data_IF_938219318991
#
_entry.id   IF_938219318991
#
_cell.length_a   1.000
_cell.length_b   1.000
_cell.length_c   1.000
_cell.angle_alpha   90.00
_cell.angle_beta   90.00
_cell.angle_gamma   90.00
#
_symmetry.space_group_name_H-M   'P 1'
#
loop_
_entity.id
_entity.type
_entity.pdbx_description
1 polymer ?
#
# COMPACT_ATOMS: atom_id res chain seq x y z
N UNK A 1 -19.32 22.91 21.02
CA UNK A 1 -20.36 22.48 19.69
C UNK A 1 -20.46 20.95 19.67
N UNK A 2 -22.08 20.51 19.93
CA UNK A 2 -22.25 19.59 20.36
C UNK A 2 -22.45 19.01 18.86
N UNK A 3 -22.04 17.31 18.42
CA UNK A 3 -22.28 17.17 17.11
C UNK A 3 -23.39 15.80 17.45
N UNK A 4 -24.16 15.46 16.29
CA UNK A 4 -24.82 14.62 16.44
C UNK A 4 -24.74 13.43 16.68
N UNK A 5 -25.31 12.25 16.51
CA UNK A 5 -25.16 11.03 17.08
C UNK A 5 -25.50 10.25 15.88
N UNK A 6 -24.09 9.45 15.53
CA UNK A 6 -24.44 8.44 14.31
C UNK A 6 -24.60 6.72 14.22
N UNK A 7 -24.87 7.13 15.81
CA UNK A 7 -25.20 5.26 16.15
C UNK A 7 -26.85 5.81 16.03
N UNK A 8 -26.59 3.97 15.43
CA UNK A 8 -28.49 3.47 14.97
C UNK A 8 -28.88 2.74 15.84
N UNK A 9 -28.29 2.96 17.37
CA UNK A 9 -29.39 3.01 18.84
C UNK A 9 -28.78 3.92 19.67
N UNK A 10 -30.02 4.19 20.39
CA UNK A 10 -29.80 5.14 21.14
C UNK A 10 -31.22 4.21 22.40
N UNK A 11 -30.24 5.18 23.76
CA UNK A 11 -30.91 4.38 24.61
C UNK A 11 -31.83 5.36 25.18
N UNK A 12 -33.32 5.05 25.89
CA UNK A 12 -34.32 6.03 26.11
C UNK A 12 -33.74 6.61 27.53
N UNK A 13 -34.09 7.85 28.14
CA UNK A 13 -33.59 8.25 29.20
C UNK A 13 -34.92 8.67 29.48
N UNK A 14 -35.32 8.47 31.10
CA UNK A 14 -36.53 8.85 31.69
C UNK A 14 -35.83 9.13 32.86
N UNK A 15 -37.23 9.30 34.26
CA UNK A 15 -36.33 10.01 35.29
C UNK A 15 -37.49 9.26 36.21
N UNK A 16 -36.84 8.79 37.14
CA UNK A 16 -37.73 7.52 38.00
C UNK A 16 -37.10 8.36 39.88
N UNK A 17 -38.96 8.39 39.86
CA UNK A 17 -38.81 8.72 41.69
C UNK A 17 -38.39 7.93 42.94
N UNK A 18 -37.21 7.94 43.59
CA UNK A 18 -36.80 7.75 44.84
C UNK A 18 -38.06 7.59 45.77
N UNK A 19 -37.38 6.39 46.93
CA UNK A 19 -38.41 6.49 47.82
C UNK A 19 -38.65 7.41 48.54
N UNK A 20 -37.18 8.07 48.37
CA UNK A 20 -36.58 9.54 49.18
C UNK A 20 -37.58 10.94 49.01
N UNK A 21 -38.09 10.67 47.93
CA UNK A 21 -38.89 11.61 47.08
C UNK A 21 -38.03 12.13 46.04
N UNK A 22 -37.12 11.88 45.89
CA UNK A 22 -36.02 12.73 44.53
C UNK A 22 -35.83 12.14 43.75
N UNK A 23 -35.81 12.63 42.44
CA UNK A 23 -36.02 12.15 41.09
C UNK A 23 -34.52 11.56 40.38
N UNK A 24 -34.42 10.57 39.95
CA UNK A 24 -32.89 10.04 39.32
C UNK A 24 -33.25 9.70 38.28
N UNK A 25 -32.01 10.11 37.12
CA UNK A 25 -32.41 9.99 35.54
C UNK A 25 -31.74 8.34 35.53
N UNK A 26 -32.28 7.26 34.89
CA UNK A 26 -31.83 6.06 34.51
C UNK A 26 -31.98 6.11 32.82
N UNK A 27 -31.08 5.38 32.27
CA UNK A 27 -30.67 5.45 31.06
C UNK A 27 -31.01 3.39 30.83
N UNK A 28 -31.85 2.98 30.37
CA UNK A 28 -32.47 1.88 30.30
C UNK A 28 -31.73 1.25 29.21
N UNK A 29 -30.19 0.50 29.27
CA UNK A 29 -29.31 -0.17 28.70
C UNK A 29 -30.46 -1.96 28.16
N UNK A 30 -31.48 -2.41 28.54
CA UNK A 30 -32.03 -3.63 28.50
C UNK A 30 -32.18 -3.83 26.95
N UNK A 31 -32.42 -3.13 26.06
CA UNK A 31 -32.71 -3.47 24.59
C UNK A 31 -30.99 -3.40 23.95
N UNK A 32 -30.43 -2.60 24.36
CA UNK A 32 -29.41 -2.57 24.24
C UNK A 32 -28.26 -3.85 24.66
N UNK A 33 -28.49 -4.51 25.81
CA UNK A 33 -27.86 -5.50 26.01
C UNK A 33 -28.23 -6.68 25.16
N UNK A 34 -29.62 -6.88 25.03
CA UNK A 34 -30.17 -7.89 23.85
C UNK A 34 -29.55 -7.70 22.94
N UNK A 35 -29.04 -6.99 22.71
CA UNK A 35 -28.45 -7.12 21.17
C UNK A 35 -26.86 -6.83 20.87
N UNK A 36 -26.89 -7.24 22.27
CA UNK A 36 -24.70 -6.98 22.85
C UNK A 36 -24.41 -8.77 23.36
N UNK A 37 -23.58 -9.39 21.85
CA UNK A 37 -23.05 -10.34 22.18
C UNK A 37 -22.85 -10.94 23.31
N UNK A 38 -23.13 -12.07 24.41
CA UNK A 38 -22.30 -12.42 25.40
C UNK A 38 -21.35 -12.88 25.26
N UNK A 39 -20.35 -12.48 26.04
CA UNK A 39 -18.87 -13.54 26.50
C UNK A 39 -18.71 -15.01 26.68
N UNK A 40 -18.35 -15.86 25.77
CA UNK A 40 -18.88 -16.94 25.74
C UNK A 40 -17.56 -17.58 26.94
N UNK A 41 -18.08 -18.21 27.98
CA UNK A 41 -17.15 -18.90 29.01
C UNK A 41 -17.61 -20.59 28.51
N UNK A 42 -15.91 -21.13 29.10
CA UNK A 42 -14.41 -20.22 29.47
C UNK A 42 -14.42 -19.00 28.19
N UNK A 43 -13.96 -18.21 28.86
CA UNK A 43 -13.06 -17.18 27.96
C UNK A 43 -11.90 -18.14 27.23
N UNK A 44 -12.13 -18.44 25.97
CA UNK A 44 -11.22 -19.15 25.62
C UNK A 44 -9.95 -18.62 25.26
N UNK A 45 -8.90 -19.21 26.16
CA UNK A 45 -7.55 -18.97 25.97
C UNK A 45 -6.58 -18.16 24.75
N UNK A 46 -6.06 -17.08 25.37
CA UNK A 46 -5.65 -16.43 24.50
C UNK A 46 -4.44 -17.38 22.74
N UNK A 47 -4.16 -18.46 23.58
CA UNK A 47 -3.16 -19.40 22.29
C UNK A 47 -4.31 -20.42 21.47
N UNK A 48 -5.46 -20.35 22.09
CA UNK A 48 -6.88 -20.79 21.38
C UNK A 48 -7.08 -19.83 20.29
N UNK A 49 -6.99 -18.29 20.92
CA UNK A 49 -7.21 -17.66 20.02
C UNK A 49 -6.76 -16.87 18.77
N UNK A 50 -5.06 -17.03 19.24
CA UNK A 50 -4.08 -16.94 18.02
C UNK A 50 -4.07 -17.93 17.18
N UNK A 51 -4.26 -19.21 17.26
CA UNK A 51 -4.02 -20.63 16.89
C UNK A 51 -5.06 -20.25 15.94
N UNK A 52 -6.19 -19.73 15.65
CA UNK A 52 -7.74 -19.60 14.88
C UNK A 52 -7.18 -18.60 14.14
N UNK A 53 -6.83 -17.56 14.75
CA UNK A 53 -6.19 -16.43 13.37
C UNK A 53 -5.07 -16.90 12.50
N UNK A 54 -4.16 -17.60 13.28
CA UNK A 54 -3.30 -17.73 12.04
C UNK A 54 -3.66 -18.72 11.14
N UNK A 55 -4.64 -19.66 11.33
CA UNK A 55 -5.45 -20.27 10.18
C UNK A 55 -5.89 -19.76 9.64
N UNK A 56 -6.52 -18.82 9.41
CA UNK A 56 -7.56 -18.27 9.37
C UNK A 56 -6.46 -17.07 7.96
N UNK A 57 -5.25 -16.69 8.27
CA UNK A 57 -4.69 -16.12 7.50
C UNK A 57 -4.16 -17.05 6.37
N UNK A 58 -3.66 -18.67 6.97
CA UNK A 58 -3.22 -19.32 5.60
C UNK A 58 -4.47 -20.24 4.73
N UNK A 59 -5.50 -19.79 5.44
CA UNK A 59 -6.82 -20.28 4.67
C UNK A 59 -7.41 -19.11 3.68
N UNK A 60 -6.81 -17.65 3.94
CA UNK A 60 -6.97 -16.79 2.77
C UNK A 60 -5.49 -16.98 2.14
N UNK A 61 -4.40 -17.08 2.55
CA UNK A 61 -3.51 -17.40 0.87
C UNK A 61 -3.61 -18.62 0.54
N UNK A 62 -4.34 -19.58 0.75
CA UNK A 62 -4.81 -20.60 -0.27
C UNK A 62 -6.13 -20.34 -1.01
N UNK A 63 -6.89 -19.74 -0.44
CA UNK A 63 -8.16 -18.84 -1.38
C UNK A 63 -7.54 -18.03 -2.20
N UNK A 64 -6.82 -17.17 -2.02
CA UNK A 64 -6.48 -16.13 -3.13
C UNK A 64 -5.31 -16.95 -3.94
N UNK A 65 -4.41 -18.41 -3.68
CA UNK A 65 -3.95 -18.72 -5.32
C UNK A 65 -4.73 -19.24 -6.63
N UNK A 66 -6.32 -19.89 -5.73
CA UNK A 66 -7.81 -19.99 -6.94
C UNK A 66 -8.12 -18.60 -7.31
N UNK A 67 -8.07 -17.70 -6.97
CA UNK A 67 -8.41 -15.63 -7.47
C UNK A 67 -7.02 -15.79 -8.12
N UNK A 68 -6.18 -16.02 -8.31
CA UNK A 68 -5.06 -15.07 -9.20
C UNK A 68 -4.55 -15.96 -9.97
N UNK A 69 -4.92 -16.04 -11.62
CA UNK A 69 -3.98 -16.43 -12.53
C UNK A 69 -2.65 -16.77 -12.33
N UNK A 70 -1.99 -15.81 -12.12
CA UNK A 70 -0.01 -16.23 -11.98
C UNK A 70 -0.06 -17.45 -10.87
N UNK A 71 -0.66 -17.47 -10.30
CA UNK A 71 -0.49 -18.52 -8.98
C UNK A 71 -1.27 -19.39 -9.12
N UNK A 72 -2.50 -20.15 -9.58
CA UNK A 72 -3.05 -21.06 -9.81
C UNK A 72 -2.76 -22.51 -10.92
N UNK A 73 -1.77 -21.89 -11.74
CA UNK A 73 -0.93 -22.55 -12.74
C UNK A 73 0.80 -23.32 -12.47
N UNK A 74 0.91 -22.46 -11.50
CA UNK A 74 2.38 -22.91 -10.44
C UNK A 74 1.77 -23.83 -9.34
N UNK A 75 0.70 -23.64 -8.67
CA UNK A 75 0.01 -24.35 -7.67
C UNK A 75 -0.55 -25.89 -8.22
N UNK A 76 -0.96 -26.24 -9.07
CA UNK A 76 -1.23 -26.49 -9.92
C UNK A 76 -0.40 -27.75 -10.69
N UNK A 77 0.36 -27.06 -11.13
CA UNK A 77 1.63 -27.82 -11.50
C UNK A 77 2.64 -28.22 -10.66
N UNK A 78 2.96 -27.75 -9.40
CA UNK A 78 3.75 -28.44 -8.10
C UNK A 78 2.93 -29.78 -7.54
N UNK A 79 1.70 -29.88 -7.38
CA UNK A 79 0.87 -29.93 -6.72
C UNK A 79 0.08 -31.61 -7.76
N UNK A 80 0.01 -32.07 -8.44
CA UNK A 80 -0.70 -32.76 -9.53
C UNK A 80 0.50 -33.78 -10.26
N UNK A 81 1.80 -33.00 -10.27
CA UNK A 81 2.71 -33.75 -10.76
C UNK A 81 2.39 -33.87 -12.06
N UNK A 82 3.32 -32.71 -12.96
CA UNK A 82 3.68 -32.98 -14.59
C UNK A 82 2.80 -33.16 -15.43
N UNK A 83 1.08 -33.52 -15.66
CA UNK A 83 0.28 -33.33 -16.25
C UNK A 83 -0.21 -31.64 -16.65
N UNK A 84 0.16 -30.82 -16.40
CA UNK A 84 -0.44 -29.59 -16.17
C UNK A 84 1.48 -28.99 -17.64
N UNK A 85 1.06 -28.43 -18.57
CA UNK A 85 1.72 -28.15 -19.69
C UNK A 85 2.50 -26.74 -19.24
N UNK A 86 3.37 -26.93 -19.12
CA UNK A 86 4.60 -25.82 -18.43
C UNK A 86 4.19 -24.79 -19.82
N UNK A 87 4.11 -24.39 -20.63
CA UNK A 87 3.74 -23.78 -21.34
C UNK A 87 2.74 -22.25 -20.67
N UNK A 88 1.89 -23.01 -19.35
CA UNK A 88 0.81 -21.86 -18.85
C UNK A 88 2.28 -21.19 -17.55
N UNK A 89 3.08 -21.49 -17.77
CA UNK A 89 4.25 -20.86 -16.59
C UNK A 89 4.55 -19.95 -17.66
N UNK A 90 4.75 -18.65 -16.86
CA UNK A 90 5.59 -17.38 -17.28
C UNK A 90 7.40 -17.88 -17.34
N UNK A 91 8.00 -17.21 -18.24
CA UNK A 91 9.33 -17.71 -18.16
C UNK A 91 10.48 -17.45 -17.04
N UNK A 92 9.76 -16.37 -16.25
CA UNK A 92 10.35 -16.34 -15.10
C UNK A 92 9.93 -17.24 -13.95
N UNK A 93 8.69 -17.61 -13.68
CA UNK A 93 8.54 -19.26 -13.05
C UNK A 93 8.87 -20.54 -13.14
N UNK A 94 9.21 -20.63 -14.59
CA UNK A 94 10.04 -21.76 -15.07
C UNK A 94 11.55 -21.54 -14.95
N UNK A 95 11.91 -20.36 -14.61
CA UNK A 95 13.39 -20.49 -14.56
C UNK A 95 13.73 -20.30 -12.68
N UNK A 96 13.11 -20.07 -12.20
CA UNK A 96 12.16 -20.00 -10.78
C UNK A 96 11.94 -21.22 -9.88
N UNK A 97 11.85 -22.15 -10.96
CA UNK A 97 10.72 -23.31 -10.37
C UNK A 97 11.20 -24.44 -9.17
N UNK A 98 12.69 -24.63 -9.52
CA UNK A 98 13.36 -24.93 -7.96
C UNK A 98 13.41 -24.40 -7.03
N UNK A 99 13.13 -23.10 -6.91
CA UNK A 99 12.70 -22.12 -5.53
C UNK A 99 11.74 -22.46 -4.86
N UNK A 100 10.36 -22.86 -5.60
CA UNK A 100 9.35 -23.59 -5.01
C UNK A 100 8.88 -24.59 -4.38
N UNK A 101 8.69 -24.97 -3.24
CA UNK A 101 8.08 -25.99 -2.59
C UNK A 101 6.67 -26.44 -2.02
N UNK A 102 5.91 -27.41 -2.99
CA UNK A 102 4.24 -27.48 -2.31
C UNK A 102 4.22 -28.07 -0.79
N UNK A 103 3.55 -27.44 -0.04
CA UNK A 103 3.18 -28.02 1.44
C UNK A 103 1.80 -27.85 1.57
N UNK A 104 0.91 -28.58 2.14
CA UNK A 104 0.23 -28.05 3.33
C UNK A 104 -1.27 -27.14 2.24
N UNK A 105 -0.89 -27.49 0.89
CA UNK A 105 -1.87 -26.57 0.06
C UNK A 105 -0.81 -25.30 0.16
N UNK A 106 -0.25 -24.99 0.44
CA UNK A 106 0.74 -23.82 0.24
C UNK A 106 1.92 -23.61 -0.74
N UNK A 107 2.33 -22.64 -1.64
CA UNK A 107 3.73 -22.35 -1.63
C UNK A 107 4.45 -21.97 -1.02
N UNK A 108 5.45 -22.67 -0.73
CA UNK A 108 6.91 -21.90 -0.13
C UNK A 108 8.01 -21.79 -1.04
N UNK A 109 8.28 -20.44 -0.44
CA UNK A 109 9.91 -20.02 -1.72
C UNK A 109 10.94 -19.74 -0.63
N UNK A 110 11.80 -20.32 -1.67
CA UNK A 110 13.65 -20.08 -0.69
C UNK A 110 14.18 -19.50 -1.61
N UNK A 111 15.22 -18.05 -0.99
CA UNK A 111 15.64 -16.98 -2.58
C UNK A 111 16.86 -18.14 -2.02
N UNK A 112 17.27 -18.70 -1.32
CA UNK A 112 18.86 -19.80 -1.44
C UNK A 112 18.42 -21.29 -0.89
N UNK A 113 19.05 -22.27 -1.43
CA UNK A 113 18.63 -23.02 -1.00
C UNK A 113 19.27 -23.82 0.69
N UNK A 114 20.06 -22.70 1.04
CA UNK A 114 20.03 -22.62 2.42
C UNK A 114 19.17 -21.79 3.23
N UNK A 115 18.02 -21.11 2.67
CA UNK A 115 16.94 -20.63 3.18
C UNK A 115 16.12 -20.98 4.03
N UNK A 116 15.34 -20.92 5.58
CA UNK A 116 14.65 -21.33 5.57
C UNK A 116 13.23 -20.97 4.64
N UNK A 117 12.82 -22.43 4.30
CA UNK A 117 11.54 -22.28 3.30
C UNK A 117 10.02 -21.50 3.75
N UNK A 118 9.87 -20.11 3.20
CA UNK A 118 8.30 -18.90 3.46
C UNK A 118 7.09 -19.11 2.55
N UNK A 119 6.51 -19.04 3.40
CA UNK A 119 4.97 -19.30 2.72
C UNK A 119 5.17 -17.75 2.05
N UNK A 120 4.35 -18.17 0.51
CA UNK A 120 4.21 -17.09 -0.66
C UNK A 120 2.81 -16.15 -0.79
N UNK A 121 2.84 -15.20 -0.52
CA UNK A 121 1.99 -14.27 0.22
C UNK A 121 1.58 -14.17 -1.77
N UNK A 122 0.37 -14.47 -2.22
CA UNK A 122 -0.25 -14.13 -3.23
C UNK A 122 0.09 -12.23 -3.55
N UNK A 123 -0.02 -11.69 -4.79
CA UNK A 123 -0.22 -10.08 -4.68
C UNK A 123 -1.36 -9.27 -4.47
N UNK A 124 -1.71 -9.28 -3.22
CA UNK A 124 -3.32 -9.33 -2.37
C UNK A 124 -2.50 -8.27 -1.33
N UNK A 125 -3.07 -7.13 -1.46
CA UNK A 125 -2.92 -6.10 -0.23
C UNK A 125 -3.28 -6.31 0.89
N UNK A 126 -4.11 -6.91 1.13
CA UNK A 126 -5.45 -6.42 2.42
C UNK A 126 -4.61 -7.77 2.82
N UNK A 127 -4.37 -8.60 2.54
CA UNK A 127 -3.67 -10.14 2.42
C UNK A 127 -2.54 -9.54 3.23
N UNK A 128 -1.18 -8.97 2.43
CA UNK A 128 0.01 -8.42 3.41
C UNK A 128 -0.38 -7.63 3.98
N UNK A 129 -1.64 -6.37 4.17
CA UNK A 129 -1.87 -5.65 5.12
C UNK A 129 -1.97 -6.65 6.88
N UNK A 130 -2.96 -7.28 6.23
CA UNK A 130 -3.39 -8.23 7.48
C UNK A 130 -2.05 -9.19 8.39
N UNK A 131 -1.02 -9.92 7.67
CA UNK A 131 -0.22 -10.32 7.78
C UNK A 131 0.67 -9.40 8.17
N UNK A 132 0.99 -8.19 8.10
CA UNK A 132 2.04 -7.22 8.78
C UNK A 132 1.08 -6.67 10.09
N UNK A 133 -0.37 -6.14 10.12
CA UNK A 133 -0.98 -5.98 11.36
C UNK A 133 -0.63 -7.04 12.31
N UNK A 134 -1.00 -7.82 12.04
CA UNK A 134 -1.18 -9.65 13.36
C UNK A 134 0.57 -9.70 13.14
N UNK A 135 1.86 -9.32 12.65
CA UNK A 135 2.81 -9.47 13.30
C UNK A 135 3.24 -8.76 14.02
N UNK A 136 2.60 -7.10 13.53
CA UNK A 136 2.62 -5.87 14.62
C UNK A 136 2.15 -5.84 15.46
N UNK A 137 0.80 -6.26 16.30
CA UNK A 137 0.31 -6.37 17.31
C UNK A 137 0.16 -8.11 17.80
N UNK A 138 0.94 -8.66 17.48
CA UNK A 138 1.49 -10.25 18.36
C UNK A 138 1.85 -9.91 19.33
N UNK A 139 1.17 -10.18 20.77
CA UNK A 139 1.61 -10.01 22.16
C UNK A 139 2.64 -10.35 22.37
N UNK A 140 3.33 -11.19 22.06
CA UNK A 140 4.89 -11.23 22.22
C UNK A 140 5.82 -10.18 21.52
N UNK A 141 5.57 -9.74 20.64
CA UNK A 141 6.50 -8.86 19.83
C UNK A 141 6.24 -7.20 20.18
N UNK A 142 6.24 -7.52 21.40
CA UNK A 142 5.80 -6.31 22.50
C UNK A 142 6.14 -4.77 21.66
N UNK A 143 5.06 -4.21 20.96
CA UNK A 143 4.51 -3.36 19.68
C UNK A 143 5.98 -2.86 19.06
N UNK A 144 6.58 -3.89 18.51
CA UNK A 144 8.20 -3.64 18.15
C UNK A 144 7.98 -3.03 16.66
N UNK A 145 8.62 -1.78 16.78
CA UNK A 145 9.31 -1.14 15.27
C UNK A 145 9.04 -1.60 14.13
N UNK A 146 8.78 -0.89 13.13
CA UNK A 146 8.35 -1.53 12.10
C UNK A 146 9.63 -2.29 11.11
N UNK A 147 11.25 -2.21 11.07
CA UNK A 147 11.84 -2.68 11.69
C UNK A 147 12.20 -4.62 11.73
N UNK A 148 11.71 -4.44 12.97
CA UNK A 148 11.55 -5.64 13.60
C UNK A 148 10.49 -6.77 13.16
N UNK A 149 9.18 -5.83 12.93
CA UNK A 149 7.74 -6.58 12.16
C UNK A 149 8.11 -7.15 10.82
N UNK A 150 9.00 -6.09 9.97
CA UNK A 150 9.72 -6.61 8.71
C UNK A 150 10.22 -8.32 9.16
N UNK A 151 11.15 -8.24 9.76
CA UNK A 151 12.38 -9.30 10.32
C UNK A 151 11.09 -10.42 10.32
N UNK A 152 10.10 -9.94 11.50
CA UNK A 152 9.37 -11.28 11.82
C UNK A 152 8.65 -11.77 10.80
N UNK A 153 8.12 -10.73 9.85
CA UNK A 153 7.16 -11.39 8.64
C UNK A 153 8.02 -12.48 7.54
N UNK A 154 9.02 -11.50 7.44
CA UNK A 154 10.52 -12.16 6.06
C UNK A 154 10.79 -13.56 7.02
N UNK A 155 10.64 -13.87 8.15
CA UNK A 155 11.35 -15.56 8.58
C UNK A 155 10.09 -16.57 8.22
N UNK A 156 8.74 -16.05 7.92
CA UNK A 156 7.85 -16.89 7.82
C UNK A 156 6.93 -16.62 6.17
N UNK A 157 6.67 -15.92 6.05
CA UNK A 157 6.12 -14.99 4.65
C UNK A 157 6.98 -14.59 3.39
N UNK A 158 6.96 -14.58 2.56
CA UNK A 158 7.76 -14.06 1.28
C UNK A 158 6.70 -13.77 0.53
N UNK A 159 7.04 -12.29 -0.29
CA UNK A 159 6.54 -12.28 -1.83
C UNK A 159 7.54 -11.47 -2.68
N UNK A 160 7.21 -11.16 -3.76
CA UNK A 160 8.19 -10.56 -4.63
C UNK A 160 8.71 -8.86 -4.15
N UNK A 161 9.33 -8.68 -3.88
CA UNK A 161 9.97 -7.05 -3.38
C UNK A 161 9.09 -6.88 -2.08
N UNK A 162 9.20 -7.76 -1.18
CA UNK A 162 8.87 -7.71 0.39
C UNK A 162 9.75 -6.42 1.02
N UNK A 163 10.78 -6.35 0.72
CA UNK A 163 11.50 -5.36 1.35
C UNK A 163 11.08 -3.52 0.89
N UNK A 164 10.55 -3.59 -0.10
CA UNK A 164 9.75 -2.38 -0.35
C UNK A 164 8.80 -1.93 0.88
N UNK A 165 8.13 -2.55 1.86
CA UNK A 165 7.63 -2.48 2.65
C UNK A 165 8.16 -2.13 4.12
N UNK A 166 9.63 -1.52 3.99
CA UNK A 166 10.31 -1.47 5.21
C UNK A 166 9.99 0.21 5.56
N UNK A 167 10.26 1.24 4.30
CA UNK A 167 10.22 2.59 4.39
C UNK A 167 9.15 3.13 5.45
N UNK A 168 9.76 4.22 6.44
CA UNK A 168 9.22 5.13 7.55
C UNK A 168 8.09 5.52 6.93
N UNK A 169 6.79 5.58 7.92
CA UNK A 169 5.48 6.33 7.62
C UNK A 169 5.76 8.27 8.23
N UNK A 170 5.94 8.10 7.07
CA UNK A 170 6.24 9.92 7.25
C UNK A 170 5.42 10.86 8.52
N UNK A 171 6.31 11.26 9.46
CA UNK A 171 5.76 12.00 10.41
C UNK A 171 4.37 12.96 10.39
N UNK A 172 4.74 13.43 8.17
CA UNK A 172 3.61 15.03 8.01
C UNK A 172 3.42 14.58 6.41
N UNK A 173 2.74 15.75 5.82
CA UNK A 173 2.20 15.26 4.21
C UNK A 173 3.64 16.08 3.96
N UNK A 174 3.98 15.55 2.53
CA UNK A 174 4.98 15.51 1.53
C UNK A 174 6.57 15.66 2.34
N UNK A 175 6.32 15.33 3.81
CA UNK A 175 7.96 15.14 4.28
C UNK A 175 8.70 14.07 3.41
N UNK A 176 8.10 12.81 2.86
CA UNK A 176 8.18 11.96 2.25
C UNK A 176 7.92 11.49 1.09
N UNK A 177 8.47 11.26 -0.49
CA UNK A 177 7.47 11.47 -1.30
C UNK A 177 8.15 10.48 -2.22
N UNK A 178 7.58 9.80 -2.96
CA UNK A 178 7.99 8.74 -3.96
C UNK A 178 7.63 9.69 -5.31
N UNK A 179 8.74 9.25 -6.41
CA UNK A 179 8.79 10.02 -7.92
C UNK A 179 8.77 8.35 -8.96
N UNK A 180 8.18 8.24 -10.07
CA UNK A 180 8.45 7.05 -10.92
C UNK A 180 8.24 7.93 -11.94
N UNK A 181 8.48 7.00 -13.23
CA UNK A 181 7.87 7.44 -14.61
C UNK A 181 7.50 6.29 -15.09
N UNK A 182 6.16 6.49 -15.95
CA UNK A 182 5.60 6.06 -16.84
C UNK A 182 5.33 5.90 -17.97
N UNK A 183 6.53 5.20 -18.61
CA UNK A 183 6.20 5.41 -20.55
C UNK A 183 5.56 4.00 -21.19
N UNK A 184 5.28 4.40 -22.32
CA UNK A 184 5.01 3.53 -23.15
C UNK A 184 3.27 4.55 -23.72
N UNK A 185 3.23 5.36 -23.61
CA UNK A 185 1.70 5.74 -23.95
C UNK A 185 1.75 6.66 -25.58
N UNK A 186 0.72 6.15 -25.99
CA UNK A 186 1.24 7.40 -27.39
C UNK A 186 1.85 8.61 -27.33
N UNK A 187 2.45 9.09 -28.64
CA UNK A 187 2.89 10.06 -28.40
C UNK A 187 1.68 11.25 -28.41
N UNK A 188 1.27 12.43 -27.54
CA UNK A 188 0.57 13.39 -27.39
C UNK A 188 0.81 14.43 -28.61
N UNK A 189 0.31 15.45 -28.85
CA UNK A 189 0.44 16.78 -29.81
C UNK A 189 1.76 17.35 -29.59
N UNK A 190 2.13 17.05 -28.30
CA UNK A 190 3.72 18.14 -28.17
C UNK A 190 4.45 16.88 -28.05
N UNK A 191 4.91 15.91 -28.45
CA UNK A 191 5.66 14.67 -28.24
C UNK A 191 5.97 14.38 -26.98
N UNK A 192 5.27 14.44 -26.17
CA UNK A 192 5.33 13.82 -25.00
C UNK A 192 4.79 11.59 -24.88
N UNK A 193 5.45 11.23 -24.41
CA UNK A 193 5.28 9.57 -24.57
C UNK A 193 5.72 8.78 -22.86
N UNK A 194 5.31 10.02 -22.01
CA UNK A 194 5.34 9.23 -20.69
C UNK A 194 4.83 10.51 -19.49
N UNK A 195 4.72 10.06 -18.35
CA UNK A 195 4.55 10.74 -17.28
C UNK A 195 5.27 10.59 -16.18
N UNK A 196 6.08 11.74 -15.40
CA UNK A 196 6.67 11.80 -14.27
C UNK A 196 5.79 11.63 -12.86
N UNK A 197 5.68 10.83 -12.21
CA UNK A 197 4.49 11.37 -11.33
C UNK A 197 4.75 11.17 -9.84
N UNK A 198 4.62 12.12 -9.43
CA UNK A 198 5.22 12.40 -8.02
C UNK A 198 3.66 11.96 -7.11
N UNK A 199 4.53 11.42 -6.02
CA UNK A 199 3.65 11.00 -5.13
C UNK A 199 3.68 11.04 -3.37
N UNK A 200 2.95 11.74 -2.50
CA UNK A 200 3.15 12.16 -1.23
C UNK A 200 2.60 10.48 -0.65
N UNK A 201 3.79 10.26 0.49
CA UNK A 201 3.87 8.62 0.69
C UNK A 201 2.85 8.44 1.68
N UNK A 202 2.40 10.00 2.48
CA UNK A 202 1.71 9.83 3.67
C UNK A 202 0.26 9.83 2.95
N UNK A 203 0.24 11.15 2.68
CA UNK A 203 -1.38 11.64 2.00
C UNK A 203 -1.57 10.56 0.98
N UNK A 204 -0.57 10.29 0.52
CA UNK A 204 -1.12 9.39 -1.49
C UNK A 204 -1.76 10.82 -2.40
N UNK A 205 -1.37 11.62 -1.94
CA UNK A 205 -1.62 12.95 -2.81
C UNK A 205 -0.87 12.62 -4.17
N UNK A 206 -1.55 13.10 -5.54
CA UNK A 206 0.12 12.56 -6.56
C UNK A 206 -0.07 14.47 -7.63
N UNK A 207 0.79 14.01 -8.09
CA UNK A 207 0.84 15.26 -8.95
C UNK A 207 1.53 14.90 -10.29
N UNK A 208 1.12 15.12 -11.53
CA UNK A 208 1.26 14.96 -12.43
C UNK A 208 2.08 15.32 -13.58
N UNK A 209 2.96 15.30 -14.32
CA UNK A 209 3.70 15.80 -15.32
C UNK A 209 3.85 15.02 -16.53
N UNK A 210 3.52 14.99 -17.88
CA UNK A 210 3.97 15.28 -19.18
C UNK A 210 5.51 14.78 -19.55
N UNK A 211 5.87 14.43 -20.14
CA UNK A 211 7.48 13.96 -20.43
C UNK A 211 7.63 13.16 -21.62
N UNK A 212 8.55 13.71 -22.51
CA UNK A 212 9.07 13.05 -23.12
C UNK A 212 9.87 11.56 -23.05
N UNK A 213 9.96 10.50 -23.76
CA UNK A 213 11.14 9.45 -23.39
C UNK A 213 12.14 10.24 -22.98
N UNK A 214 12.65 11.01 -23.95
CA UNK A 214 14.98 11.35 -23.68
C UNK A 214 14.43 13.00 -22.38
N UNK A 215 13.10 12.85 -21.58
CA UNK A 215 13.58 14.04 -20.60
C UNK A 215 14.97 13.93 -19.48
N UNK A 216 15.50 15.14 -19.28
CA UNK A 216 16.73 14.74 -19.00
C UNK A 216 16.58 15.00 -17.20
N UNK A 217 17.47 14.72 -16.69
CA UNK A 217 17.21 14.98 -15.00
C UNK A 217 17.15 16.31 -14.22
N UNK A 218 17.76 17.53 -15.61
CA UNK A 218 17.46 18.82 -15.16
C UNK A 218 16.10 19.42 -15.17
N UNK A 219 15.15 18.40 -17.03
CA UNK A 219 13.95 18.84 -16.90
C UNK A 219 13.13 17.78 -15.82
N UNK A 220 13.59 16.88 -15.31
CA UNK A 220 12.65 16.82 -14.44
C UNK A 220 12.64 17.62 -12.71
N UNK A 221 13.94 18.16 -12.23
CA UNK A 221 14.02 18.26 -11.54
C UNK A 221 13.32 20.35 -11.49
N UNK A 222 13.25 20.65 -13.06
CA UNK A 222 12.17 22.20 -12.90
C UNK A 222 10.97 21.46 -12.36
N UNK A 223 10.09 20.57 -13.34
CA UNK A 223 9.18 19.36 -12.83
C UNK A 223 9.00 19.30 -12.07
N UNK A 224 9.74 19.06 -10.92
CA UNK A 224 9.35 19.22 -9.64
C UNK A 224 9.26 20.60 -8.79
N UNK A 225 10.19 21.49 -9.11
CA UNK A 225 9.76 23.06 -8.85
C UNK A 225 8.26 23.40 -9.11
N UNK A 226 7.89 22.88 -10.30
CA UNK A 226 6.91 23.52 -10.55
C UNK A 226 5.24 22.68 -10.37
N UNK A 227 5.69 21.20 -10.06
CA UNK A 227 4.32 21.11 -9.78
C UNK A 227 4.15 20.49 -8.23
N UNK A 228 5.33 20.14 -7.39
CA UNK A 228 5.42 20.21 -6.11
C UNK A 228 5.94 20.69 -5.25
N UNK A 229 7.17 21.04 -5.47
CA UNK A 229 7.63 22.48 -4.76
C UNK A 229 7.12 24.16 -4.69
N UNK A 230 6.38 24.23 -5.53
CA UNK A 230 5.98 25.72 -4.91
C UNK A 230 4.18 25.51 -3.98
N UNK A 231 3.94 23.83 -3.89
CA UNK A 231 2.67 23.79 -3.20
C UNK A 231 2.89 23.33 -1.93
N UNK A 232 4.42 22.01 -2.00
CA UNK A 232 4.74 22.02 -0.70
C UNK A 232 5.89 21.96 -0.01
N UNK A 233 7.15 22.49 -0.87
CA UNK A 233 8.52 23.21 -0.43
C UNK A 233 9.27 21.54 -0.87
N UNK A 234 10.49 21.94 0.03
CA UNK A 234 11.37 20.52 -0.04
C UNK A 234 10.89 19.16 0.98
N UNK A 235 10.70 18.10 0.21
CA UNK A 235 10.76 16.95 1.26
C UNK A 235 11.85 16.35 1.72
N UNK A 236 11.64 15.74 3.00
CA UNK A 236 13.10 15.15 3.93
C UNK A 236 13.89 14.11 2.88
N UNK A 237 12.98 13.39 2.55
CA UNK A 237 13.16 12.21 1.72
C UNK A 237 12.27 11.79 0.35
N UNK A 238 13.37 11.74 -0.55
CA UNK A 238 12.54 11.08 -1.79
C UNK A 238 13.10 9.40 -2.24
N UNK A 239 11.81 9.11 -2.51
CA UNK A 239 12.07 7.63 -3.06
C UNK A 239 11.89 7.74 -4.53
N UNK A 240 13.03 6.77 -5.12
CA UNK A 240 12.61 6.74 -6.50
C UNK A 240 12.69 5.10 -6.93
N UNK A 241 12.80 4.82 -7.86
CA UNK A 241 13.16 3.56 -8.64
C UNK A 241 14.36 3.97 -9.35
N UNK A 242 15.19 2.74 -9.93
CA UNK A 242 16.38 2.95 -10.27
C UNK A 242 16.40 3.41 -11.58
N UNK A 243 15.55 4.06 -12.39
CA UNK A 243 15.96 4.84 -13.38
C UNK A 243 17.10 5.44 -13.26
N UNK A 244 18.12 5.57 -14.26
CA UNK A 244 19.13 5.58 -14.26
C UNK A 244 18.98 7.46 -14.36
N UNK A 245 18.21 8.05 -15.04
CA UNK A 245 17.78 9.11 -15.00
C UNK A 245 17.95 9.96 -13.65
N UNK A 246 17.69 9.27 -12.48
CA UNK A 246 17.76 9.51 -11.10
C UNK A 246 19.02 9.34 -10.03
N UNK A 247 20.42 9.33 -10.63
CA UNK A 247 21.50 9.03 -10.09
C UNK A 247 21.64 10.72 -9.99
N UNK A 248 22.53 10.39 -8.86
CA UNK A 248 23.27 11.89 -8.42
C UNK A 248 23.14 13.17 -8.57
N UNK A 249 23.21 13.26 -10.42
CA UNK A 249 22.99 14.14 -10.84
C UNK A 249 21.89 14.82 -10.97
N UNK A 250 20.87 14.26 -10.88
CA UNK A 250 19.26 14.72 -10.35
C UNK A 250 19.17 15.93 -9.12
N UNK A 251 19.86 15.51 -8.14
CA UNK A 251 19.75 16.20 -7.13
C UNK A 251 20.91 17.49 -7.07
N UNK A 252 22.51 17.22 -7.55
CA UNK A 252 22.78 18.22 -7.71
C UNK A 252 22.25 19.34 -8.74
N UNK A 253 21.59 19.10 -9.63
CA UNK A 253 20.84 19.67 -10.53
C UNK A 253 19.68 20.71 -9.77
N UNK A 254 18.74 19.73 -8.81
CA UNK A 254 17.69 20.06 -8.16
C UNK A 254 18.11 21.27 -7.25
N UNK A 255 19.22 21.15 -6.01
CA UNK A 255 20.06 21.90 -5.59
C UNK A 255 20.72 23.17 -6.33
N UNK A 256 21.20 23.00 -7.38
CA UNK A 256 21.44 23.99 -8.29
C UNK A 256 20.43 25.13 -8.23
N UNK A 257 19.32 24.53 -9.19
CA UNK A 257 18.25 25.07 -8.96
C UNK A 257 17.84 26.00 -7.98
N UNK A 258 17.78 25.54 -6.66
CA UNK A 258 17.30 26.12 -5.44
C UNK A 258 18.14 27.04 -4.77
N UNK A 259 19.63 27.36 -5.40
CA UNK A 259 20.71 27.55 -4.98
C UNK A 259 21.03 27.27 -3.44
N UNK A 260 21.44 26.29 -3.01
CA UNK A 260 21.59 25.48 -1.71
C UNK A 260 22.55 24.43 -2.11
N UNK A 261 23.77 23.88 -1.31
CA UNK A 261 24.43 22.90 -1.33
C UNK A 261 24.16 21.83 -0.68
N UNK A 262 23.64 20.60 -1.39
CA UNK A 262 23.78 19.31 -0.94
C UNK A 262 24.93 18.69 0.22
N UNK A 263 24.49 18.89 1.39
CA UNK A 263 25.53 18.00 2.18
C UNK A 263 24.92 16.66 1.92
N UNK A 264 25.90 15.51 1.77
CA UNK A 264 25.42 14.50 1.90
C UNK A 264 25.67 13.95 2.96
N UNK A 265 24.57 13.74 3.96
CA UNK A 265 24.40 12.38 4.61
C UNK A 265 23.93 11.34 3.99
N UNK A 266 24.82 10.02 3.98
CA UNK A 266 25.08 9.07 3.03
C UNK A 266 23.73 8.72 2.43
N UNK A 267 23.16 8.97 1.17
CA UNK A 267 21.42 9.06 0.55
C UNK A 267 21.64 7.26 1.00
N UNK A 268 21.27 6.91 2.13
CA UNK A 268 20.55 5.29 1.87
C UNK A 268 19.70 5.22 0.56
N UNK A 269 20.19 4.43 -0.18
CA UNK A 269 19.38 4.39 -1.77
C UNK A 269 18.36 3.60 -1.09
N UNK A 270 16.99 3.92 -0.82
CA UNK A 270 15.73 3.35 -0.50
C UNK A 270 15.24 2.64 -1.16
N UNK A 271 15.33 1.66 -1.15
CA UNK A 271 13.97 0.41 -1.64
C UNK A 271 13.05 0.74 -2.27
N UNK A 272 12.86 1.17 -3.06
CA UNK A 272 11.34 1.16 -4.06
C UNK A 272 10.16 1.43 -3.01
N UNK A 273 8.94 2.23 -3.46
CA UNK A 273 8.24 2.39 -2.64
C UNK A 273 6.69 1.61 -3.26
N UNK A 274 6.40 0.15 -2.74
CA UNK A 274 5.60 -0.82 -3.38
C UNK A 274 4.44 0.10 -3.02
N UNK A 275 3.77 1.11 -2.47
CA UNK A 275 2.64 1.96 -2.32
C UNK A 275 2.58 2.95 -3.34
N UNK A 276 3.95 3.09 -4.02
CA UNK A 276 3.27 4.11 -5.33
C UNK A 276 3.11 3.29 -6.82
N UNK A 277 3.22 2.28 -6.77
CA UNK A 277 3.15 1.12 -7.97
C UNK A 277 1.06 1.06 -7.70
N UNK A 278 0.73 1.39 -6.93
CA UNK A 278 -0.72 1.13 -6.44
C UNK A 278 -1.21 2.64 -6.80
N UNK A 279 -0.49 3.25 -6.90
CA UNK A 279 -1.23 4.75 -7.17
C UNK A 279 -0.93 4.90 -9.18
N UNK A 280 0.65 4.37 -9.32
CA UNK A 280 0.42 4.21 -10.65
C UNK A 280 -0.27 3.34 -11.58
N UNK A 281 -0.51 2.37 -10.82
CA UNK A 281 -1.51 1.41 -11.78
C UNK A 281 -3.44 2.22 -11.70
N UNK A 282 -3.44 2.44 -10.58
CA UNK A 282 -4.90 3.19 -11.04
C UNK A 282 -4.64 4.57 -11.46
N UNK A 283 -3.47 5.30 -11.99
CA UNK A 283 -3.28 6.53 -13.10
C UNK A 283 -3.17 5.37 -13.98
N UNK A 284 -2.91 3.93 -14.62
CA UNK A 284 -2.82 4.31 -16.19
C UNK A 284 -4.10 3.28 -15.95
N UNK A 285 -4.67 3.13 -15.27
CA UNK A 285 -6.14 2.43 -15.26
C UNK A 285 -7.14 3.34 -15.82
N UNK A 286 -7.26 4.72 -14.74
CA UNK A 286 -8.01 6.32 -15.01
C UNK A 286 -7.51 6.33 -16.46
N UNK A 287 -6.48 6.56 -16.58
CA UNK A 287 -5.79 7.43 -18.18
C UNK A 287 -5.96 6.58 -19.32
N UNK A 288 -6.14 4.84 -19.22
CA UNK A 288 -6.67 3.76 -20.35
C UNK A 288 -8.36 4.71 -20.49
N UNK A 289 -8.91 4.39 -19.63
CA UNK A 289 -10.57 4.88 -19.11
C UNK A 289 -10.51 6.08 -20.28
N UNK A 290 -9.84 7.44 -19.43
CA UNK A 290 -9.80 8.86 -20.35
C UNK A 290 -9.57 8.92 -21.97
N UNK A 291 -8.00 8.24 -22.21
CA UNK A 291 -7.64 7.92 -23.33
C UNK A 291 -8.62 6.83 -24.33
N UNK A 292 -9.27 6.10 -23.86
CA UNK A 292 -10.48 5.10 -24.77
C UNK A 292 -10.67 5.72 -26.41
N UNK A 293 -11.45 6.63 -25.92
CA UNK A 293 -12.04 7.98 -27.49
C UNK A 293 -10.81 8.65 -27.74
N UNK A 294 -10.04 9.08 -27.30
CA UNK A 294 -8.93 10.24 -28.19
C UNK A 294 -7.43 9.91 -27.34
N UNK A 295 -6.91 8.94 -27.82
CA UNK A 295 -5.28 8.45 -27.03
C UNK A 295 -4.37 9.31 -27.14
N UNK A 296 -4.33 10.50 -28.09
CA UNK A 296 -3.10 11.77 -28.16
C UNK A 296 -3.48 12.66 -27.67
N UNK A 297 -4.78 12.91 -26.76
CA UNK A 297 -5.01 13.51 -26.06
C UNK A 297 -4.88 13.93 -24.32
N UNK A 298 -3.87 12.69 -23.37
CA UNK A 298 -3.87 12.16 -22.69
C UNK A 298 -3.50 13.39 -22.13
N UNK A 299 -2.46 13.99 -22.09
CA UNK A 299 -1.60 14.97 -21.77
C UNK A 299 -2.46 15.60 -20.84
N UNK A 300 -3.52 15.83 -21.89
CA UNK A 300 -4.74 17.58 -21.57
C UNK A 300 -5.53 16.93 -20.58
N UNK A 301 -5.64 15.72 -20.46
CA UNK A 301 -6.14 15.46 -19.18
C UNK A 301 -5.64 14.77 -18.09
N UNK A 302 -4.47 15.06 -17.21
CA UNK A 302 -3.81 15.14 -16.72
C UNK A 302 -4.15 15.53 -14.90
N UNK A 303 -4.57 16.86 -15.44
CA UNK A 303 -5.18 17.81 -14.30
C UNK A 303 -6.86 17.21 -14.13
N UNK A 304 -7.39 16.88 -14.68
CA UNK A 304 -8.53 15.37 -13.99
C UNK A 304 -8.42 14.21 -13.56
N UNK A 305 -7.14 13.78 -13.93
CA UNK A 305 -6.98 12.58 -13.46
C UNK A 305 -6.26 12.55 -12.39
N UNK A 306 -5.50 14.01 -12.07
CA UNK A 306 -4.62 14.32 -10.79
C UNK A 306 -5.64 15.24 -9.81
N UNK A 307 -6.90 15.51 -10.00
CA UNK A 307 -7.97 15.39 -9.42
C UNK A 307 -9.29 14.65 -8.97
N UNK A 308 -9.07 13.34 -9.26
CA UNK A 308 -10.02 12.24 -9.11
C UNK A 308 -9.03 11.66 -8.36
N UNK A 309 -8.11 11.46 -8.65
CA UNK A 309 -7.09 10.83 -7.79
C UNK A 309 -6.95 11.35 -6.24
N UNK A 310 -6.66 12.49 -6.13
CA UNK A 310 -6.56 13.04 -4.80
C UNK A 310 -8.03 13.25 -4.07
N UNK A 311 -9.05 12.71 -4.87
CA UNK A 311 -10.44 13.04 -4.16
C UNK A 311 -10.88 11.64 -4.10
N UNK A 312 -10.47 10.37 -4.40
CA UNK A 312 -10.88 9.60 -4.18
C UNK A 312 -10.62 9.00 -2.95
N UNK A 313 -11.35 7.83 -1.98
CA UNK A 313 -10.97 7.70 -0.59
C UNK A 313 -9.83 6.22 -1.34
N UNK A 314 -8.70 6.40 -0.30
CA UNK A 314 -7.40 5.42 -0.49
C UNK A 314 -8.15 4.40 0.88
N UNK A 315 -7.74 3.09 0.30
CA UNK A 315 -8.26 2.19 1.45
C UNK A 315 -7.24 2.11 2.61
N UNK A 316 -5.74 2.21 2.45
CA UNK A 316 -4.54 2.69 3.61
C UNK A 316 -4.93 3.54 4.52
N UNK A 317 -5.72 4.70 3.76
CA UNK A 317 -5.81 6.00 4.66
C UNK A 317 -7.37 6.13 5.24
N UNK A 318 -8.29 5.24 4.79
CA UNK A 318 -10.26 6.10 4.98
C UNK A 318 -9.87 6.93 4.35
N UNK A 319 -9.24 8.40 3.70
CA UNK A 319 -9.67 9.34 3.48
C UNK A 319 -9.28 9.70 2.16
N UNK A 320 -9.49 10.68 1.95
CA UNK A 320 -9.23 11.45 0.13
C UNK A 320 -8.04 11.99 0.88
N UNK A 321 -6.77 12.01 -0.10
CA UNK A 321 -5.55 12.71 -0.34
C UNK A 321 -5.93 14.36 -0.12
N UNK A 322 -7.13 14.86 -0.60
CA UNK A 322 -7.10 15.93 -0.53
C UNK A 322 -7.34 16.47 1.08
N UNK A 323 -8.33 15.77 1.83
CA UNK A 323 -8.78 15.83 3.18
C UNK A 323 -7.56 15.80 4.37
N UNK A 324 -6.40 14.86 3.78
CA UNK A 324 -5.01 15.02 3.98
C UNK A 324 -4.15 15.90 4.26
N UNK A 325 -4.09 16.24 3.26
CA UNK A 325 -3.03 17.53 2.82
C UNK A 325 -3.71 18.47 3.45
N UNK A 326 -4.90 18.60 3.76
CA UNK A 326 -6.00 19.84 4.41
C UNK A 326 -5.09 19.76 6.20
N UNK A 327 -5.45 19.03 6.82
CA UNK A 327 -5.15 18.81 8.23
C UNK A 327 -3.87 19.65 8.72
#
# INVERSE_FOLDING_TARGET
MVRESKSLHSTPTFCVRKPNGKWRLVHAYNKLNNATVPAQTPIPRKDVLLNNMSGYLYDRIRLAYQEYENYTPLVQFLSDGKDVKVDRLSPRQRAQLHRYEPADGLLHYRVDPGDPPRVVVPNDEDLKYDILLEAHDAPMSGHLGRKKTYQAVSQTFWWPHMYKWSLPVPADCWKSMSLDFVFGLPADDKGNTGILVFVCRLSKMVHLAAVRDKVTGKQAAQLFLDSVFHYHGLPETIVSDRDQRFTGAFWDILFQLLGTKLTMSTADHPQTDGQTERVNRVLEDTLRSICAEAPRSWSNQLPMAEFTLSNAVHASTGFTPFYLNGL
#
